data_IF_978355889470
#
_entry.id   IF_978355889470
#
_cell.length_a   1.000
_cell.length_b   1.000
_cell.length_c   1.000
_cell.angle_alpha   90.00
_cell.angle_beta   90.00
_cell.angle_gamma   90.00
#
_symmetry.space_group_name_H-M   'P 1'
#
loop_
_entity.id
_entity.type
_entity.pdbx_description
1 polymer ?
#
# COMPACT_ATOMS: atom_id res chain seq x y z
N UNK A 1 24.95 13.80 8.52
CA UNK A 1 23.70 13.43 7.63
C UNK A 1 22.88 12.83 8.54
N UNK A 2 21.68 13.53 8.44
CA UNK A 2 20.25 12.30 8.70
C UNK A 2 20.04 12.05 7.19
N UNK A 3 20.34 10.68 7.29
CA UNK A 3 19.46 10.15 6.04
C UNK A 3 17.95 10.22 6.56
N UNK A 4 17.22 11.01 6.32
CA UNK A 4 15.74 11.09 6.03
C UNK A 4 14.95 9.45 5.02
N UNK A 5 15.55 8.42 6.06
CA UNK A 5 14.91 7.65 5.62
C UNK A 5 13.53 7.78 5.04
N UNK A 6 12.70 7.79 4.07
CA UNK A 6 11.27 8.06 3.72
C UNK A 6 10.60 6.46 3.99
N UNK A 7 9.42 6.80 4.96
CA UNK A 7 9.03 5.50 5.49
C UNK A 7 8.02 4.98 4.33
N UNK A 8 7.86 3.65 4.22
CA UNK A 8 7.25 3.25 2.89
C UNK A 8 5.57 2.91 3.58
N UNK A 9 4.97 3.31 3.14
CA UNK A 9 3.30 3.40 3.73
C UNK A 9 2.49 2.39 2.63
N UNK A 10 1.86 1.64 2.84
CA UNK A 10 1.21 1.02 1.87
C UNK A 10 -0.67 1.41 2.57
N UNK A 11 -1.47 2.23 1.85
CA UNK A 11 -2.99 2.26 2.09
C UNK A 11 -3.60 1.52 1.31
N UNK A 12 -4.52 0.93 2.13
CA UNK A 12 -5.27 0.03 1.43
C UNK A 12 -6.63 0.16 1.68
N UNK A 13 -7.91 0.31 0.66
CA UNK A 13 -9.23 0.98 1.28
C UNK A 13 -9.74 0.07 -0.20
N UNK A 14 -11.45 -0.11 0.01
CA UNK A 14 -11.84 -0.50 -0.62
C UNK A 14 -12.50 0.28 -1.48
N UNK A 15 -12.68 -0.41 -2.97
CA UNK A 15 -12.99 0.70 -3.87
C UNK A 15 -14.71 0.44 -4.19
N UNK A 16 -15.55 1.18 -4.99
CA UNK A 16 -17.10 1.26 -4.88
C UNK A 16 -17.34 0.07 -5.65
N UNK A 17 -16.61 -0.01 -6.12
CA UNK A 17 -17.03 -1.75 -7.15
C UNK A 17 -16.99 -2.87 -6.02
N UNK A 18 -16.32 -2.57 -4.39
CA UNK A 18 -16.78 -4.21 -3.32
C UNK A 18 -14.99 -4.31 -3.59
N UNK A 19 -14.42 -4.30 -4.57
CA UNK A 19 -12.75 -4.90 -4.52
C UNK A 19 -11.74 -4.18 -3.62
N UNK A 20 -10.53 -4.77 -3.72
CA UNK A 20 -9.16 -3.58 -2.59
C UNK A 20 -8.67 -3.22 -3.45
N UNK A 21 -7.62 -2.43 -3.22
CA UNK A 21 -6.94 -1.06 -3.86
C UNK A 21 -6.09 -0.97 -3.04
N UNK A 22 -4.47 -0.98 -3.07
CA UNK A 22 -3.58 -0.37 -2.22
C UNK A 22 -2.73 0.97 -3.11
N UNK A 23 -2.41 1.74 -2.19
CA UNK A 23 -1.87 2.79 -2.43
C UNK A 23 -0.43 2.94 -2.18
N UNK A 24 0.56 2.64 -2.79
CA UNK A 24 2.20 2.33 -2.42
C UNK A 24 2.59 3.85 -2.16
N UNK A 25 3.00 4.58 -1.16
CA UNK A 25 3.43 6.22 -0.46
C UNK A 25 5.10 5.81 -0.01
N UNK A 26 5.73 6.79 -0.78
CA UNK A 26 7.39 6.78 -0.19
C UNK A 26 7.62 8.43 0.93
N UNK A 27 7.49 8.30 2.14
CA UNK A 27 7.35 10.00 2.59
C UNK A 27 6.04 10.42 2.09
N UNK A 28 6.01 11.28 1.46
CA UNK A 28 4.86 12.04 1.19
C UNK A 28 4.60 11.76 -0.65
N UNK A 29 5.55 11.06 -1.75
CA UNK A 29 5.64 10.60 -2.66
C UNK A 29 4.67 9.91 -3.36
N UNK A 30 3.39 9.35 -4.10
CA UNK A 30 2.81 8.29 -4.26
C UNK A 30 3.97 7.39 -5.70
N UNK A 31 4.23 6.28 -5.13
CA UNK A 31 5.08 5.85 -6.39
C UNK A 31 4.27 4.48 -6.70
N UNK A 32 3.47 3.98 -6.43
CA UNK A 32 2.24 3.26 -7.34
C UNK A 32 0.61 2.93 -6.39
N UNK A 33 0.26 1.72 -6.99
CA UNK A 33 -1.08 1.56 -6.68
C UNK A 33 -1.67 0.03 -7.12
N UNK A 34 -2.07 -0.88 -6.45
CA UNK A 34 -2.58 -1.68 -6.98
C UNK A 34 -4.01 -1.81 -6.75
N UNK A 35 -4.63 -2.82 -7.61
CA UNK A 35 -5.96 -2.81 -7.94
C UNK A 35 -6.69 -4.18 -8.27
N UNK A 36 -8.61 -4.08 -7.83
CA UNK A 36 -8.66 -5.17 -8.35
C UNK A 36 -8.32 -6.64 -7.05
N UNK A 37 -8.33 -6.93 -6.18
CA UNK A 37 -7.84 -7.17 -4.89
C UNK A 37 -9.04 -7.86 -4.86
N UNK A 38 -9.49 -9.37 -4.09
CA UNK A 38 -10.54 -9.53 -3.79
C UNK A 38 -10.72 -9.14 -1.91
N UNK A 39 -9.73 -9.12 -1.21
CA UNK A 39 -9.24 -8.56 -0.05
C UNK A 39 -7.85 -7.78 -0.21
N UNK A 40 -7.75 -7.08 1.50
CA UNK A 40 -6.91 -6.63 1.68
C UNK A 40 -5.52 -7.45 1.84
N UNK A 41 -5.39 -8.43 2.17
CA UNK A 41 -4.63 -9.49 2.45
C UNK A 41 -4.04 -9.24 1.02
N UNK A 42 -4.42 -9.41 -0.43
CA UNK A 42 -4.01 -9.53 -1.50
C UNK A 42 -3.12 -8.51 -2.27
N UNK A 43 -3.60 -7.20 -1.45
CA UNK A 43 -3.07 -6.19 -1.52
C UNK A 43 -1.61 -6.28 -1.07
N UNK A 44 -1.52 -6.25 0.39
CA UNK A 44 -0.36 -6.95 0.86
C UNK A 44 0.37 -7.58 0.23
N UNK A 45 0.04 -8.61 0.25
CA UNK A 45 0.89 -9.90 -0.55
C UNK A 45 1.31 -9.45 -2.03
N UNK A 46 0.83 -8.65 -2.62
CA UNK A 46 1.24 -8.43 -4.36
C UNK A 46 2.38 -7.07 -4.08
N UNK A 47 2.01 -6.44 -3.16
CA UNK A 47 3.25 -5.21 -2.67
C UNK A 47 4.59 -6.39 -2.47
N UNK A 48 4.37 -6.85 -1.66
CA UNK A 48 5.99 -7.75 -0.70
C UNK A 48 6.16 -8.75 -1.88
N UNK A 49 5.43 -9.23 -2.87
CA UNK A 49 5.57 -9.73 -3.83
C UNK A 49 6.66 -8.91 -4.99
N UNK A 50 6.82 -7.45 -4.74
CA UNK A 50 7.43 -6.73 -5.89
C UNK A 50 9.07 -6.38 -5.10
N UNK A 51 8.97 -7.49 -3.88
CA UNK A 51 10.05 -7.01 -3.31
C UNK A 51 10.43 -5.83 -2.26
N UNK A 52 9.19 -4.95 -2.35
CA UNK A 52 8.93 -3.88 -1.54
C UNK A 52 9.13 -3.99 0.37
N UNK A 53 9.66 -3.27 1.10
CA UNK A 53 9.67 -3.65 2.23
C UNK A 53 8.65 -2.25 2.63
N UNK A 54 7.48 -3.01 3.55
CA UNK A 54 6.65 -1.91 4.07
C UNK A 54 7.43 -1.46 5.55
N UNK A 55 6.95 -0.03 5.94
CA UNK A 55 7.25 -0.11 7.12
C UNK A 55 6.08 0.34 8.13
N UNK A 56 4.88 0.74 7.28
CA UNK A 56 3.55 0.89 7.60
C UNK A 56 2.35 -0.05 6.65
N UNK A 57 1.21 -0.10 7.09
CA UNK A 57 -0.17 -0.45 6.49
C UNK A 57 -1.03 0.10 7.17
N UNK A 58 -1.49 0.55 6.38
CA UNK A 58 -2.85 1.70 6.89
C UNK A 58 -3.89 0.82 5.88
N UNK A 59 -4.96 0.08 6.69
CA UNK A 59 -6.53 -0.39 6.09
C UNK A 59 -7.74 0.10 6.26
N UNK A 60 -8.39 1.19 5.44
CA UNK A 60 -9.84 2.22 5.81
C UNK A 60 -10.49 1.11 5.48
N UNK A 61 -11.43 0.62 6.51
CA UNK A 61 -12.30 -0.27 6.39
C UNK A 61 -13.48 0.52 6.36
N UNK A 62 -14.29 0.29 5.12
CA UNK A 62 -15.62 1.08 4.90
C UNK A 62 -16.90 1.10 6.09
#
# INVERSE_FOLDING_TARGET
MKESFKSVILRIYQTPNGQWAGRLMIGNEDVGWIAGCASPAEVEQAIRETGMCLDQVEVRLP
#
